data_IF_619764077301
#
_entry.id   IF_619764077301
#
_cell.length_a   1.000
_cell.length_b   1.000
_cell.length_c   1.000
_cell.angle_alpha   90.00
_cell.angle_beta   90.00
_cell.angle_gamma   90.00
#
_symmetry.space_group_name_H-M   'P 1'
#
loop_
_entity.id
_entity.type
_entity.pdbx_description
1 polymer ?
#
# COMPACT_ATOMS: atom_id res chain seq x y z
N UNK A 1 -39.53 -29.91 -22.98
CA UNK A 1 -39.58 -30.42 -21.25
C UNK A 1 -38.63 -29.42 -20.78
N UNK A 2 -39.38 -28.70 -19.94
CA UNK A 2 -37.82 -27.54 -18.74
C UNK A 2 -37.84 -28.09 -17.82
N UNK A 3 -37.17 -28.99 -17.51
CA UNK A 3 -36.83 -29.60 -16.19
C UNK A 3 -36.29 -28.76 -15.27
N UNK A 4 -37.18 -28.63 -14.60
CA UNK A 4 -36.98 -27.39 -13.31
C UNK A 4 -35.75 -28.21 -12.16
N UNK A 5 -34.67 -26.81 -12.10
CA UNK A 5 -33.49 -27.32 -11.03
C UNK A 5 -34.43 -27.49 -9.67
N UNK A 6 -34.03 -28.72 -9.40
CA UNK A 6 -34.47 -28.92 -7.53
C UNK A 6 -34.34 -27.79 -6.98
N UNK A 7 -34.95 -27.23 -5.74
CA UNK A 7 -34.49 -26.33 -5.10
C UNK A 7 -32.76 -27.02 -4.14
N UNK A 8 -32.99 -27.95 -3.94
CA UNK A 8 -31.90 -28.99 -3.26
C UNK A 8 -30.15 -28.53 -3.74
N UNK A 9 -30.39 -28.69 -5.20
CA UNK A 9 -29.59 -28.34 -5.94
C UNK A 9 -28.88 -26.66 -6.10
N UNK A 10 -29.74 -25.95 -5.80
CA UNK A 10 -29.46 -24.77 -6.02
C UNK A 10 -28.68 -24.38 -4.71
N UNK A 11 -29.37 -24.53 -3.81
CA UNK A 11 -29.29 -24.86 -2.24
C UNK A 11 -27.70 -24.80 -2.04
N UNK A 12 -27.51 -26.09 -2.45
CA UNK A 12 -26.07 -26.93 -2.21
C UNK A 12 -24.97 -25.90 -2.90
N UNK A 13 -25.44 -25.71 -4.09
CA UNK A 13 -24.28 -24.65 -4.97
C UNK A 13 -24.06 -23.28 -4.18
N UNK A 14 -25.17 -22.39 -3.57
CA UNK A 14 -25.07 -21.47 -2.83
C UNK A 14 -24.17 -21.92 -1.98
N UNK A 15 -24.25 -23.16 -1.15
CA UNK A 15 -23.11 -22.87 0.07
C UNK A 15 -22.26 -23.32 -0.15
N UNK A 16 -21.84 -24.22 -1.51
CA UNK A 16 -20.38 -24.56 -1.44
C UNK A 16 -19.74 -22.91 -2.00
N UNK A 17 -20.20 -21.91 -2.84
CA UNK A 17 -19.66 -21.02 -3.08
C UNK A 17 -19.53 -19.82 -1.78
N UNK A 18 -20.41 -20.05 -0.96
CA UNK A 18 -20.51 -19.13 0.25
C UNK A 18 -18.89 -19.93 0.82
N UNK A 19 -19.02 -21.23 1.30
CA UNK A 19 -17.74 -21.49 1.57
C UNK A 19 -16.23 -21.35 1.22
N UNK A 20 -16.12 -21.20 -0.31
CA UNK A 20 -15.14 -21.14 -1.25
C UNK A 20 -14.77 -19.86 -0.91
N UNK A 21 -16.13 -18.45 -1.05
CA UNK A 21 -15.34 -17.30 -0.82
C UNK A 21 -14.74 -17.16 0.56
N UNK A 22 -15.24 -17.68 1.89
CA UNK A 22 -14.82 -17.37 2.88
C UNK A 22 -13.40 -18.04 3.28
N UNK A 23 -12.74 -18.55 2.15
CA UNK A 23 -11.01 -19.19 2.27
C UNK A 23 -10.79 -18.69 1.81
N UNK A 24 -11.12 -17.65 0.70
CA UNK A 24 -10.02 -16.89 -0.34
C UNK A 24 -10.18 -15.58 0.17
N UNK A 25 -10.80 -14.75 0.93
CA UNK A 25 -11.01 -13.51 1.59
C UNK A 25 -9.23 -13.89 2.55
N UNK A 26 -9.48 -14.99 3.51
CA UNK A 26 -8.27 -14.87 4.15
C UNK A 26 -6.95 -14.73 4.18
N UNK A 27 -6.90 -15.19 2.75
CA UNK A 27 -5.39 -15.07 1.59
C UNK A 27 -5.06 -13.60 1.89
N UNK A 28 -6.08 -13.09 0.89
CA UNK A 28 -6.14 -11.68 0.40
C UNK A 28 -5.13 -10.37 1.45
N UNK A 29 -5.45 -10.44 3.00
CA UNK A 29 -5.15 -9.54 3.82
C UNK A 29 -3.48 -9.44 4.04
N UNK A 30 -3.02 -11.00 3.97
CA UNK A 30 -1.83 -10.76 4.00
C UNK A 30 -0.62 -10.29 3.03
N UNK A 31 -1.36 -10.04 1.69
CA UNK A 31 -0.63 -9.33 0.74
C UNK A 31 -0.84 -7.93 0.78
N UNK A 32 -2.27 -7.48 1.05
CA UNK A 32 -2.07 -6.09 1.37
C UNK A 32 -1.23 -5.65 2.33
N UNK A 33 -1.10 -6.00 3.53
CA UNK A 33 0.28 -6.08 4.24
C UNK A 33 1.36 -5.50 3.54
N UNK A 34 2.28 -6.97 3.20
CA UNK A 34 3.08 -6.70 2.21
C UNK A 34 2.97 -5.72 1.34
N UNK A 35 1.88 -5.39 0.36
CA UNK A 35 2.08 -4.36 -0.28
C UNK A 35 2.26 -2.54 0.38
N UNK A 36 1.42 -2.62 1.68
CA UNK A 36 1.38 -1.51 2.42
C UNK A 36 2.92 -1.29 3.12
N UNK A 37 3.79 -2.04 3.69
CA UNK A 37 5.41 -2.21 3.49
C UNK A 37 6.25 -1.85 2.59
N UNK A 38 5.79 -2.26 1.72
CA UNK A 38 6.60 -1.64 0.18
C UNK A 38 5.87 -0.54 0.06
N UNK A 39 5.06 -0.28 -0.01
CA UNK A 39 4.12 1.50 -0.48
C UNK A 39 5.43 2.16 0.66
N UNK A 40 5.84 1.99 2.16
CA UNK A 40 6.36 2.91 2.85
C UNK A 40 7.77 2.96 2.46
N UNK A 41 8.48 1.78 1.86
CA UNK A 41 9.75 1.43 1.58
C UNK A 41 10.27 2.38 0.22
N UNK A 42 9.12 2.29 -0.73
CA UNK A 42 9.35 3.15 -2.02
C UNK A 42 9.23 4.71 -1.77
N UNK A 43 7.96 4.90 -0.57
CA UNK A 43 8.06 6.32 -0.53
C UNK A 43 9.68 6.82 0.40
N UNK A 44 9.95 5.76 0.97
CA UNK A 44 11.64 6.68 1.57
C UNK A 44 12.65 6.61 0.47
N UNK A 45 12.81 5.50 -0.49
CA UNK A 45 13.47 5.41 -1.94
C UNK A 45 13.15 6.61 -2.23
N UNK A 46 12.00 7.36 -2.34
CA UNK A 46 11.71 8.32 -3.50
C UNK A 46 12.32 9.54 -2.65
N UNK A 47 12.44 9.64 -1.44
CA UNK A 47 12.47 10.98 -0.83
C UNK A 47 14.03 10.84 -0.83
N UNK A 48 14.93 9.32 -0.82
CA UNK A 48 16.27 9.48 -0.56
C UNK A 48 16.90 10.28 -2.40
N UNK A 49 16.40 9.47 -3.27
CA UNK A 49 16.35 9.47 -4.27
C UNK A 49 16.37 11.21 -4.62
N UNK A 50 14.95 11.56 -4.58
CA UNK A 50 15.05 13.11 -4.31
C UNK A 50 16.17 14.19 -3.78
N UNK A 51 16.89 13.64 -2.45
CA UNK A 51 17.31 14.16 -1.66
C UNK A 51 19.08 14.26 -2.25
N UNK A 52 19.69 12.78 -2.94
CA UNK A 52 20.85 12.64 -3.83
C UNK A 52 21.19 13.49 -4.70
N UNK A 53 19.98 13.88 -5.66
CA UNK A 53 19.55 14.34 -6.91
C UNK A 53 19.56 16.40 -6.72
N UNK A 54 18.98 16.75 -5.27
CA UNK A 54 19.35 17.99 -4.84
C UNK A 54 20.83 18.14 -4.36
N UNK A 55 21.64 17.18 -3.82
CA UNK A 55 23.08 17.35 -3.84
C UNK A 55 23.68 17.32 -4.56
N UNK A 56 23.41 16.07 -5.49
CA UNK A 56 24.34 16.31 -6.91
C UNK A 56 24.16 17.43 -7.65
N UNK A 57 22.91 17.99 -7.89
CA UNK A 57 22.73 19.24 -9.47
C UNK A 57 23.01 20.46 -7.76
N UNK A 58 22.72 20.61 -7.31
CA UNK A 58 22.84 22.20 -6.32
C UNK A 58 24.26 22.58 -5.69
N UNK A 59 24.63 20.83 -5.28
CA UNK A 59 26.04 21.13 -4.67
C UNK A 59 26.10 22.20 -3.27
N UNK A 60 24.98 22.61 -2.72
CA UNK A 60 24.94 23.34 -1.47
C UNK A 60 26.37 23.05 -0.51
N UNK A 61 26.95 24.87 -0.30
CA UNK A 61 28.30 24.77 0.30
C UNK A 61 28.34 24.47 1.30
N UNK A 62 26.73 24.29 2.70
CA UNK A 62 26.53 23.94 3.97
C UNK A 62 25.33 23.06 3.91
N UNK A 63 25.29 22.73 4.77
CA UNK A 63 24.13 21.57 5.44
C UNK A 63 22.87 22.70 5.93
N UNK A 64 22.53 23.70 5.00
CA UNK A 64 21.24 24.18 5.22
C UNK A 64 20.04 23.29 5.41
N UNK A 65 19.08 23.46 5.96
CA UNK A 65 17.88 22.57 6.75
C UNK A 65 17.55 22.27 5.74
N UNK A 66 17.76 21.03 5.54
CA UNK A 66 16.70 19.60 5.03
C UNK A 66 15.44 19.15 5.53
N UNK A 67 14.72 19.53 4.81
CA UNK A 67 13.43 19.38 5.27
C UNK A 67 12.56 18.87 3.55
N UNK A 68 11.68 18.10 3.87
CA UNK A 68 10.72 17.49 3.11
C UNK A 68 9.81 18.97 2.15
N UNK A 69 9.20 19.67 2.78
CA UNK A 69 9.01 21.15 2.41
C UNK A 69 9.89 21.46 1.48
N UNK A 70 10.72 21.86 1.91
CA UNK A 70 12.17 22.38 0.96
C UNK A 70 12.41 21.56 -0.47
N UNK A 71 12.25 20.31 -0.17
CA UNK A 71 12.65 19.42 -1.44
C UNK A 71 11.23 19.81 -2.27
N UNK A 72 9.94 19.55 -2.03
CA UNK A 72 8.72 20.09 -2.42
C UNK A 72 9.26 21.46 -3.00
N UNK A 73 9.51 22.52 -2.53
CA UNK A 73 9.31 23.80 -2.99
C UNK A 73 10.30 24.27 -4.12
N UNK A 74 11.35 23.09 -4.07
CA UNK A 74 12.24 22.62 -4.93
C UNK A 74 12.12 22.03 -6.19
N UNK A 75 10.50 21.57 -6.17
CA UNK A 75 10.11 20.75 -7.18
C UNK A 75 10.98 19.49 -7.49
N UNK A 76 11.60 18.92 -6.51
CA UNK A 76 12.36 17.26 -6.28
C UNK A 76 11.16 16.39 -5.72
N UNK A 77 10.27 16.85 -5.24
CA UNK A 77 9.23 15.89 -4.50
C UNK A 77 7.97 16.24 -4.61
N UNK A 78 7.01 15.81 -5.39
CA UNK A 78 5.56 16.36 -5.66
C UNK A 78 4.84 16.42 -4.34
N UNK A 79 5.26 15.69 -3.69
CA UNK A 79 3.87 15.70 -2.11
C UNK A 79 4.76 15.31 -1.08
N UNK A 80 4.46 15.92 0.09
CA UNK A 80 4.82 14.96 1.18
C UNK A 80 3.57 13.87 1.64
N UNK A 81 3.42 13.08 0.67
CA UNK A 81 2.17 12.56 1.39
C UNK A 81 2.18 11.35 2.48
N UNK A 82 1.99 11.80 3.44
CA UNK A 82 1.21 11.22 4.41
C UNK A 82 1.51 9.23 4.70
N UNK A 83 3.01 9.49 5.56
CA UNK A 83 3.52 8.67 6.55
C UNK A 83 2.60 8.18 7.75
N UNK A 84 1.91 9.74 8.39
CA UNK A 84 0.99 9.39 9.32
C UNK A 84 -0.21 8.66 9.52
N UNK A 85 -0.96 7.50 8.28
CA UNK A 85 -1.90 6.96 8.41
C UNK A 85 -1.48 5.78 8.17
N UNK A 86 -0.21 5.07 8.67
CA UNK A 86 0.45 4.09 8.70
C UNK A 86 0.54 3.33 10.01
N UNK A 87 -0.68 3.56 10.33
CA UNK A 87 -0.57 2.60 11.94
C UNK A 87 0.15 1.16 11.31
N UNK A 88 1.42 0.91 12.55
CA UNK A 88 2.36 0.06 12.47
C UNK A 88 1.31 -0.71 13.21
N UNK A 89 0.53 -1.97 12.33
CA UNK A 89 0.01 -2.76 12.76
C UNK A 89 0.97 -4.38 13.26
N UNK A 90 1.21 -3.53 14.16
CA UNK A 90 2.40 -4.72 15.11
C UNK A 90 2.63 -3.65 16.76
N UNK A 91 1.72 -3.80 17.05
CA UNK A 91 1.40 -3.16 18.41
C UNK A 91 0.21 -4.04 18.94
N UNK A 92 0.40 -5.13 18.97
CA UNK A 92 -0.17 -6.90 19.72
C UNK A 92 0.15 -7.72 19.79
N UNK A 93 1.70 -8.06 20.14
CA UNK A 93 2.01 -9.40 20.41
C UNK A 93 1.25 -10.31 21.38
#
# INVERSE_FOLDING_TARGET
MLKAFTLIELLTVLAVIAILLTIVTSFAVNAVHQARATRVAMNLRNIRAAAESYVSVEKPPTQTNFDLNFLVSKSYLTSVQELAHYTLCHQKR
#
